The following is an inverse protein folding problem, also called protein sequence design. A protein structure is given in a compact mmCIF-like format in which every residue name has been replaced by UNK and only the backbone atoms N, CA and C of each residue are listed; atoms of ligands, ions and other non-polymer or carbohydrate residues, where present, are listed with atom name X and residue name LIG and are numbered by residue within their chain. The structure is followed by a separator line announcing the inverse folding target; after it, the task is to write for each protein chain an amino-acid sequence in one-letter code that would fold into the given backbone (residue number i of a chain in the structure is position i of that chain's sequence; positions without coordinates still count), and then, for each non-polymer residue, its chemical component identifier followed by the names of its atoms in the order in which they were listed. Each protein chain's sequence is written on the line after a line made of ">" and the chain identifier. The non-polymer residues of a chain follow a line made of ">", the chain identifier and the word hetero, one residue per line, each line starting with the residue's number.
data_IF_124238298942
#
_entry.id   IF_124238298942
#
_cell.length_a   1.000
_cell.length_b   1.000
_cell.length_c   1.000
_cell.angle_alpha   90.00
_cell.angle_beta   90.00
_cell.angle_gamma   90.00
#
_symmetry.space_group_name_H-M   'P 1'
#
loop_
_entity.id
_entity.type
_entity.pdbx_description
1 polymer ?
#
# COMPACT_ATOMS: atom_id res chain seq x y z
N UNK A 1 32.21 -28.85 31.82
CA UNK A 1 31.05 -29.27 32.18
C UNK A 1 29.49 -27.90 32.03
N UNK A 2 30.04 -27.40 30.33
CA UNK A 2 29.07 -25.90 30.39
C UNK A 2 27.45 -25.99 30.31
N UNK A 3 26.57 -26.09 30.69
CA UNK A 3 24.94 -25.81 30.31
C UNK A 3 24.62 -24.73 30.36
N UNK A 4 24.53 -23.89 29.72
CA UNK A 4 23.62 -22.49 29.33
C UNK A 4 22.81 -23.02 28.08
N UNK A 5 21.91 -23.09 28.35
CA UNK A 5 20.67 -22.94 27.24
C UNK A 5 19.81 -21.81 27.41
N UNK A 6 20.31 -20.89 27.09
CA UNK A 6 20.39 -19.44 26.19
C UNK A 6 19.30 -19.30 25.49
N UNK A 7 18.35 -19.92 25.21
CA UNK A 7 16.87 -19.31 24.77
C UNK A 7 16.82 -17.84 24.15
N UNK A 8 17.27 -18.13 22.48
CA UNK A 8 17.30 -16.61 22.21
C UNK A 8 16.58 -16.82 20.60
N UNK A 9 15.20 -16.84 20.57
CA UNK A 9 14.26 -16.96 19.64
C UNK A 9 14.47 -15.20 19.34
N UNK A 10 15.57 -14.95 18.51
CA UNK A 10 14.95 -13.44 18.27
C UNK A 10 13.91 -13.57 16.44
N UNK A 11 13.10 -12.99 17.30
CA UNK A 11 12.12 -12.49 16.55
C UNK A 11 12.45 -11.23 15.87
N UNK A 12 12.80 -10.76 14.38
CA UNK A 12 12.91 -9.95 14.28
C UNK A 12 11.68 -9.32 13.35
N UNK A 13 11.28 -8.15 14.27
CA UNK A 13 10.53 -7.17 14.29
C UNK A 13 10.99 -6.46 12.82
N UNK A 14 11.33 -6.74 11.80
CA UNK A 14 11.39 -5.63 10.44
C UNK A 14 10.54 -5.02 10.64
N UNK A 15 11.19 -3.74 11.44
CA UNK A 15 10.67 -2.39 10.97
C UNK A 15 10.29 -2.17 9.48
N UNK A 16 9.37 -2.29 8.85
CA UNK A 16 8.83 -2.38 7.69
C UNK A 16 9.44 -0.57 7.23
N UNK A 17 10.11 -0.64 6.25
CA UNK A 17 10.72 0.69 5.58
C UNK A 17 9.88 1.63 4.44
N UNK A 18 8.84 2.26 5.07
CA UNK A 18 7.66 3.05 4.62
C UNK A 18 8.43 4.49 3.85
N UNK A 19 8.05 3.80 2.32
CA UNK A 19 8.48 5.16 1.79
C UNK A 19 7.31 6.33 1.18
N UNK A 20 7.81 7.05 1.04
CA UNK A 20 7.17 8.62 0.42
C UNK A 20 6.38 9.35 1.15
N UNK A 21 5.64 10.27 0.99
CA UNK A 21 4.81 11.51 1.86
C UNK A 21 3.67 11.39 2.41
N UNK A 22 3.61 12.16 3.53
CA UNK A 22 2.31 12.54 4.12
C UNK A 22 1.93 14.07 4.84
N UNK A 23 1.47 14.52 4.48
CA UNK A 23 0.84 15.91 4.41
C UNK A 23 0.93 16.33 6.54
N UNK A 24 1.05 17.08 6.97
CA UNK A 24 1.05 17.46 8.28
C UNK A 24 -0.76 17.51 9.06
N UNK A 25 -0.84 16.06 10.06
CA UNK A 25 -2.46 16.56 10.45
C UNK A 25 -2.79 15.01 10.06
N UNK A 26 -1.46 14.42 9.15
CA UNK A 26 -2.10 12.77 8.31
C UNK A 26 -1.24 11.85 8.79
N UNK A 27 -0.42 11.94 9.39
CA UNK A 27 0.58 11.00 10.14
C UNK A 27 -0.20 9.69 10.74
N UNK A 28 -0.79 10.09 11.46
CA UNK A 28 -1.82 8.54 11.69
C UNK A 28 -2.14 7.61 10.70
N UNK A 29 -2.03 8.10 9.55
CA UNK A 29 -1.97 7.23 7.94
C UNK A 29 -1.08 6.28 8.12
N UNK A 30 0.50 7.13 8.01
CA UNK A 30 1.23 6.43 8.37
C UNK A 30 1.42 5.34 9.28
N UNK A 31 1.33 5.30 10.64
CA UNK A 31 1.07 4.36 11.58
C UNK A 31 0.14 3.72 11.42
N UNK A 32 -1.10 3.47 10.86
CA UNK A 32 -2.05 2.73 10.45
C UNK A 32 -1.29 1.83 9.37
N UNK A 33 -0.74 2.40 8.30
CA UNK A 33 0.00 1.73 7.12
C UNK A 33 0.80 0.57 7.48
N UNK A 34 2.35 1.20 8.16
CA UNK A 34 2.93 0.43 9.05
C UNK A 34 2.17 -0.56 9.76
N UNK A 35 1.49 -0.46 10.39
CA UNK A 35 0.77 -1.51 11.31
C UNK A 35 0.25 -2.70 10.59
N UNK A 36 -0.37 -1.98 9.49
CA UNK A 36 -0.73 -3.62 8.45
C UNK A 36 0.56 -4.74 7.87
N UNK A 37 1.43 -4.19 8.08
CA UNK A 37 2.63 -5.06 7.61
C UNK A 37 2.88 -5.77 9.32
N UNK A 38 2.83 -5.40 10.35
CA UNK A 38 2.87 -5.77 11.41
C UNK A 38 2.10 -6.74 12.17
N UNK A 39 1.25 -6.61 11.96
CA UNK A 39 -0.26 -7.06 12.33
C UNK A 39 -1.15 -8.09 11.64
N UNK A 40 -1.14 -7.66 10.43
CA UNK A 40 -2.21 -8.29 9.13
C UNK A 40 -1.25 -8.91 7.71
N UNK A 41 0.04 -9.25 8.40
CA UNK A 41 0.82 -9.82 7.55
C UNK A 41 1.16 -9.38 5.66
N UNK A 42 0.70 -7.93 5.34
CA UNK A 42 1.07 -7.19 4.50
C UNK A 42 2.60 -7.63 3.45
N UNK A 43 2.38 -8.18 2.35
CA UNK A 43 3.80 -7.95 1.93
C UNK A 43 4.61 -7.10 0.97
N UNK A 44 3.68 -6.67 0.54
CA UNK A 44 3.83 -4.87 -0.50
C UNK A 44 2.18 -4.65 -0.54
N UNK A 45 2.59 -2.86 -0.36
CA UNK A 45 1.60 -2.25 -0.37
C UNK A 45 1.67 -0.88 -0.80
N UNK A 46 0.54 -0.20 -1.61
CA UNK A 46 0.64 1.52 -1.32
C UNK A 46 -0.55 2.21 -0.81
N UNK A 47 -0.43 3.15 -0.51
CA UNK A 47 -1.89 4.04 -0.10
C UNK A 47 -1.63 5.39 -0.91
N UNK A 48 -2.65 6.24 -1.21
CA UNK A 48 -2.85 7.42 -1.46
C UNK A 48 -4.41 7.88 -1.79
N UNK A 49 -3.86 9.10 0.02
CA UNK A 49 -4.92 10.25 -0.08
C UNK A 49 -5.29 11.32 -0.88
N UNK A 50 -6.46 11.45 -1.41
CA UNK A 50 -6.23 12.57 -1.91
C UNK A 50 -7.83 13.78 -1.35
N UNK A 51 -6.95 14.88 -0.37
CA UNK A 51 -8.42 15.94 -0.01
C UNK A 51 -8.37 17.06 -0.88
N UNK A 52 -9.77 17.42 -1.26
CA UNK A 52 -9.63 18.80 -2.24
C UNK A 52 -8.94 18.91 -2.98
N UNK A 53 -8.60 17.92 -3.65
CA UNK A 53 -7.96 17.66 -5.21
C UNK A 53 -6.50 17.90 -4.83
N UNK A 54 -5.86 17.78 -3.90
CA UNK A 54 -3.98 17.54 -3.01
C UNK A 54 -4.18 16.34 -2.78
N UNK A 55 -3.08 15.50 -3.00
CA UNK A 55 -2.49 14.37 -2.50
C UNK A 55 -1.68 14.51 -1.44
N UNK A 56 -2.35 14.61 0.25
CA UNK A 56 -2.10 14.34 1.30
C UNK A 56 -1.43 13.14 2.12
N UNK A 57 -1.32 12.25 1.45
CA UNK A 57 -0.66 11.07 1.82
C UNK A 57 -0.77 10.35 0.36
N UNK A 58 0.64 9.91 0.13
CA UNK A 58 1.29 8.98 -0.92
C UNK A 58 2.63 8.14 0.07
N UNK A 59 2.45 6.89 0.08
CA UNK A 59 3.26 6.12 0.58
C UNK A 59 3.15 4.83 -0.06
N UNK A 60 4.36 3.74 0.02
CA UNK A 60 4.33 2.49 -0.27
C UNK A 60 5.85 1.73 0.40
N UNK A 61 5.78 0.33 0.28
CA UNK A 61 6.38 -0.51 1.16
C UNK A 61 5.98 -2.29 0.90
N UNK A 62 7.47 -2.82 1.00
CA UNK A 62 7.32 -4.15 1.24
C UNK A 62 8.00 -4.43 -0.42
N UNK A 63 7.16 -5.31 -0.87
CA UNK A 63 7.62 -6.13 -2.16
C UNK A 63 6.61 -6.26 -2.91
N UNK A 64 7.16 -5.76 -4.22
CA UNK A 64 6.08 -5.77 -5.58
C UNK A 64 5.44 -7.24 -6.15
N UNK A 65 6.47 -8.15 -5.73
CA UNK A 65 5.94 -9.09 -6.22
C UNK A 65 5.66 -10.41 -4.38
N UNK A 66 4.20 -10.78 -4.33
CA UNK A 66 4.35 -11.71 -3.53
C UNK A 66 5.16 -13.16 -3.00
N UNK A 67 5.38 -13.50 -3.88
CA UNK A 67 6.48 -14.75 -3.70
C UNK A 67 7.61 -14.05 -4.30
N UNK A 68 8.19 -13.13 -4.89
CA UNK A 68 9.16 -12.27 -5.05
C UNK A 68 9.84 -11.73 -4.31
N UNK A 69 11.13 -11.05 -4.37
CA UNK A 69 11.91 -10.41 -3.49
C UNK A 69 12.00 -8.75 -4.37
N UNK A 70 11.03 -8.55 -5.30
CA UNK A 70 11.66 -7.20 -5.75
C UNK A 70 10.88 -6.36 -4.91
N UNK A 71 11.87 -5.02 -4.93
CA UNK A 71 10.46 -3.90 -3.47
C UNK A 71 10.00 -3.57 -4.66
N UNK A 72 9.23 -2.92 -3.56
CA UNK A 72 8.34 -1.78 -4.03
C UNK A 72 8.61 -0.76 -4.07
N UNK A 73 8.60 0.09 -5.56
CA UNK A 73 9.02 1.09 -5.85
C UNK A 73 7.53 1.82 -6.04
N UNK A 74 7.43 3.63 -6.27
CA UNK A 74 6.57 4.09 -6.57
C UNK A 74 5.91 3.96 -7.56
N UNK A 75 6.60 3.53 -8.81
CA UNK A 75 5.99 3.37 -10.24
C UNK A 75 5.73 1.38 -10.25
N UNK A 76 5.22 0.78 -9.20
CA UNK A 76 5.05 -0.36 -9.32
C UNK A 76 4.22 -0.86 -9.57
N UNK A 77 3.65 -0.89 -10.69
CA UNK A 77 2.06 -1.60 -11.19
C UNK A 77 1.62 -2.85 -10.86
N UNK A 78 0.03 -2.75 -9.80
CA UNK A 78 -0.39 -3.81 -9.69
C UNK A 78 -1.75 -3.84 -9.72
N UNK A 79 -1.78 -5.80 -10.34
CA UNK A 79 -3.20 -5.86 -11.05
C UNK A 79 -4.24 -5.72 -9.70
N UNK A 80 -5.11 -4.64 -9.94
CA UNK A 80 -6.33 -4.16 -9.07
C UNK A 80 -7.59 -4.78 -9.18
N UNK A 81 -7.68 -5.95 -10.41
CA UNK A 81 -8.91 -6.62 -10.24
C UNK A 81 -10.29 -6.15 -10.59
N UNK A 82 -11.18 -6.17 -9.89
CA UNK A 82 -12.44 -5.41 -9.97
C UNK A 82 -12.63 -4.12 -9.64
N UNK A 83 -11.33 -3.32 -8.85
CA UNK A 83 -11.60 -2.04 -9.17
C UNK A 83 -11.49 -1.54 -10.59
N UNK A 84 -10.77 -2.00 -11.50
CA UNK A 84 -10.89 -1.54 -12.90
C UNK A 84 -12.42 -1.55 -13.42
N UNK A 85 -13.80 -1.93 -12.75
CA UNK A 85 -15.19 -1.64 -13.25
C UNK A 85 -15.06 -0.50 -13.26
N UNK A 86 -14.90 0.46 -11.54
CA UNK A 86 -15.45 1.45 -11.34
C UNK A 86 -14.49 2.86 -12.82
N UNK A 87 -13.88 2.61 -12.70
CA UNK A 87 -12.47 3.14 -14.39
C UNK A 87 -13.72 3.20 -15.14
N UNK A 88 -13.88 1.68 -15.65
CA UNK A 88 -14.53 1.23 -17.33
C UNK A 88 -15.81 2.19 -16.90
N UNK A 89 -16.54 2.12 -15.85
CA UNK A 89 -17.84 2.91 -15.56
C UNK A 89 -17.51 4.10 -16.07
N UNK A 90 -16.59 4.91 -16.11
CA UNK A 90 -16.23 6.12 -16.68
C UNK A 90 -16.68 6.35 -18.19
N UNK A 91 -16.72 5.52 -18.99
CA UNK A 91 -16.40 5.87 -20.73
C UNK A 91 -17.89 5.57 -20.95
N UNK A 92 -18.87 4.51 -20.68
CA UNK A 92 -20.50 4.54 -20.97
C UNK A 92 -21.15 5.76 -20.49
N UNK A 93 -20.66 6.18 -19.11
CA UNK A 93 -21.25 7.47 -18.18
C UNK A 93 -21.09 9.06 -18.95
N UNK A 94 -19.82 9.24 -19.63
CA UNK A 94 -19.25 9.90 -20.10
C UNK A 94 -20.07 9.77 -21.63
N UNK A 95 -20.21 8.58 -22.68
CA UNK A 95 -20.91 8.44 -23.84
C UNK A 95 -21.91 9.13 -23.57
N UNK A 96 -22.67 8.59 -22.21
CA UNK A 96 -24.69 9.04 -21.85
C UNK A 96 -24.34 10.42 -21.53
N UNK A 97 -23.81 11.13 -20.97
CA UNK A 97 -23.66 13.05 -20.88
C UNK A 97 -23.33 13.22 -22.05
N UNK A 98 -22.69 12.61 -23.31
CA UNK A 98 -22.71 13.52 -24.51
C UNK A 98 -23.94 12.65 -25.63
N UNK A 99 -24.75 12.07 -24.99
CA UNK A 99 -25.81 11.93 -25.97
C UNK A 99 -25.47 10.51 -26.96
N UNK A 100 -24.09 10.33 -26.94
CA UNK A 100 -23.97 9.09 -27.70
C UNK A 100 -24.43 7.55 -27.75
N UNK A 101 -24.85 7.49 -26.38
CA UNK A 101 -25.45 6.05 -25.83
C UNK A 101 -26.74 7.16 -24.64
N UNK A 102 -28.08 5.84 -24.76
CA UNK A 102 -28.81 5.93 -24.61
C UNK A 102 -29.13 4.95 -23.03
#
# INVERSE_FOLDING_TARGET
>A
MDVGDGTGNGRYSTVVDVHGTVADGFEPVRDAFARNFEERGERGAAVAVHRDGLKVVDLWAGTADPYGTEPWTADTAQIVRSVTKGVAAAVPLLLQQRGQLD
#
